data_IF_814152882217
#
_entry.id   IF_814152882217
#
_cell.length_a   1.000
_cell.length_b   1.000
_cell.length_c   1.000
_cell.angle_alpha   90.00
_cell.angle_beta   90.00
_cell.angle_gamma   90.00
#
_symmetry.space_group_name_H-M   'P 1'
#
loop_
_entity.id
_entity.type
_entity.pdbx_description
1 polymer ?
#
# COMPACT_ATOMS: atom_id res chain seq x y z
N UNK A 1 12.99 -16.35 8.70
CA UNK A 1 12.83 -14.84 9.03
C UNK A 1 12.43 -14.60 10.47
N UNK A 2 11.20 -14.63 10.29
CA UNK A 2 10.59 -14.15 11.58
C UNK A 2 10.52 -15.10 12.89
N UNK A 3 10.71 -16.43 12.64
CA UNK A 3 11.14 -17.41 13.53
C UNK A 3 9.87 -17.55 14.66
N UNK A 4 8.99 -16.98 13.77
CA UNK A 4 7.52 -17.18 14.80
C UNK A 4 6.34 -17.36 13.90
N UNK A 5 5.30 -17.07 14.29
CA UNK A 5 4.03 -16.84 13.85
C UNK A 5 3.81 -15.48 12.87
N UNK A 6 3.57 -15.30 11.61
CA UNK A 6 2.73 -14.22 11.13
C UNK A 6 1.26 -13.81 11.30
N UNK A 7 1.00 -12.91 12.08
CA UNK A 7 -0.23 -12.55 12.21
C UNK A 7 -1.04 -11.70 11.34
N UNK A 8 -0.18 -11.24 10.41
CA UNK A 8 -0.21 -10.00 9.51
C UNK A 8 0.38 -9.55 7.92
N UNK A 9 -0.03 -9.77 7.07
CA UNK A 9 0.84 -9.12 5.26
C UNK A 9 -0.25 -8.32 4.95
N UNK A 10 0.51 -7.39 4.35
CA UNK A 10 -0.11 -6.24 3.92
C UNK A 10 0.95 -5.94 2.73
N UNK A 11 0.34 -5.23 1.39
CA UNK A 11 1.04 -5.23 0.04
C UNK A 11 -0.08 -4.04 -0.87
N UNK A 12 0.81 -3.40 -1.13
CA UNK A 12 -0.31 -2.84 -2.77
C UNK A 12 -0.12 -3.63 -3.66
N UNK A 13 -0.97 -3.29 -4.76
CA UNK A 13 -0.77 -4.48 -5.76
C UNK A 13 -0.89 -3.54 -7.56
N UNK A 14 0.06 -4.06 -7.99
CA UNK A 14 0.12 -3.76 -9.47
C UNK A 14 -0.39 -4.88 -10.41
N UNK A 15 0.31 -5.93 -10.82
CA UNK A 15 -0.64 -7.00 -11.34
C UNK A 15 -0.79 -7.84 -10.12
N UNK A 16 -1.28 -7.47 -9.27
CA UNK A 16 -1.45 -8.49 -7.95
C UNK A 16 -1.10 -9.57 -7.63
N UNK A 17 0.51 -10.11 -8.54
CA UNK A 17 1.12 -11.58 -8.50
C UNK A 17 1.75 -11.76 -6.76
N UNK A 18 2.38 -10.63 -6.17
CA UNK A 18 2.98 -10.65 -4.87
C UNK A 18 1.62 -10.75 -3.79
N UNK A 19 1.02 -10.31 -3.76
CA UNK A 19 -0.47 -10.26 -2.85
C UNK A 19 -1.31 -11.64 -3.02
N UNK A 20 -1.38 -11.76 -4.48
CA UNK A 20 -2.02 -12.83 -5.04
C UNK A 20 -1.21 -14.44 -3.81
N UNK A 21 0.24 -14.55 -4.62
CA UNK A 21 0.81 -15.64 -4.08
C UNK A 21 0.80 -15.90 -2.43
N UNK A 22 1.25 -14.59 -1.49
CA UNK A 22 1.34 -14.25 -0.39
C UNK A 22 -0.06 -14.89 0.52
N UNK A 23 -0.88 -14.35 -0.27
CA UNK A 23 -1.93 -14.58 0.72
C UNK A 23 -2.75 -16.13 0.52
N UNK A 24 -2.37 -16.43 -0.48
CA UNK A 24 -2.79 -18.12 -0.76
C UNK A 24 -1.88 -18.74 -0.02
N UNK A 25 -0.78 -18.48 0.50
CA UNK A 25 0.56 -18.93 1.01
C UNK A 25 0.02 -19.25 2.49
N UNK A 26 -0.04 -17.90 2.71
CA UNK A 26 -0.27 -17.90 4.33
C UNK A 26 -1.84 -18.31 5.20
N UNK A 27 -2.70 -17.83 4.07
CA UNK A 27 -3.91 -18.73 4.40
C UNK A 27 -4.04 -19.87 4.31
N UNK A 28 -3.00 -20.80 3.60
CA UNK A 28 -3.50 -22.26 3.56
C UNK A 28 -2.16 -22.69 4.79
N UNK A 29 -1.56 -22.08 5.21
CA UNK A 29 -0.52 -21.96 7.07
C UNK A 29 -1.57 -21.78 7.59
N UNK A 30 -2.06 -21.12 7.69
CA UNK A 30 -2.85 -20.25 9.24
C UNK A 30 -4.17 -19.28 8.33
N UNK A 31 -5.11 -19.74 8.13
CA UNK A 31 -6.29 -19.07 7.71
C UNK A 31 -6.57 -17.84 8.62
N UNK A 32 -6.42 -17.70 9.95
CA UNK A 32 -6.25 -16.36 10.54
C UNK A 32 -5.63 -15.51 10.51
N UNK A 33 -4.38 -15.38 9.50
CA UNK A 33 -3.74 -14.40 9.15
C UNK A 33 -4.20 -13.23 8.08
N UNK A 34 -4.21 -11.77 8.98
CA UNK A 34 -4.73 -10.86 8.03
C UNK A 34 -3.79 -10.55 6.86
N UNK A 35 -4.85 -10.65 5.82
CA UNK A 35 -4.47 -10.13 4.68
C UNK A 35 -5.08 -9.32 4.11
N UNK A 36 -4.34 -7.50 4.26
CA UNK A 36 -4.55 -6.07 3.31
C UNK A 36 -4.16 -6.30 2.57
N UNK A 37 -5.12 -5.23 1.18
CA UNK A 37 -4.32 -4.01 0.50
C UNK A 37 -4.07 -3.35 0.97
N UNK A 38 -3.38 -2.45 0.44
CA UNK A 38 -3.23 -1.12 0.69
C UNK A 38 -2.70 -0.15 -0.77
N UNK A 39 -3.08 0.73 -0.93
CA UNK A 39 -3.96 1.00 -2.38
C UNK A 39 -3.18 3.17 -2.06
N UNK A 40 -2.92 3.57 -3.12
CA UNK A 40 -2.81 5.13 -3.11
C UNK A 40 -4.25 5.58 -3.06
N UNK A 41 -4.58 6.26 -1.72
CA UNK A 41 -6.13 7.44 -1.70
C UNK A 41 -6.58 7.88 -2.78
N UNK A 42 -5.43 8.88 -3.50
CA UNK A 42 -5.79 9.16 -5.36
C UNK A 42 -6.27 8.07 -6.33
N UNK A 43 -6.26 7.04 -6.10
CA UNK A 43 -6.87 5.77 -6.80
C UNK A 43 -7.67 5.01 -6.54
N UNK A 44 -7.22 4.40 -5.02
CA UNK A 44 -7.94 3.58 -4.00
C UNK A 44 -8.87 2.22 -4.94
N UNK A 45 -8.52 2.46 -6.11
CA UNK A 45 -9.33 0.99 -7.06
C UNK A 45 -9.43 -0.35 -6.62
N UNK A 46 -8.28 -0.64 -6.09
CA UNK A 46 -8.27 -2.31 -5.33
C UNK A 46 -8.49 -2.14 -4.34
N UNK A 47 -8.30 -1.09 -3.69
CA UNK A 47 -9.35 -0.97 -1.93
C UNK A 47 -10.55 -1.36 -2.52
N UNK A 48 -11.41 -0.31 -2.92
CA UNK A 48 -12.55 -0.21 -3.30
C UNK A 48 -12.74 -1.77 -3.80
N UNK A 49 -12.30 -2.04 -4.52
CA UNK A 49 -12.52 -3.28 -5.24
C UNK A 49 -12.99 -4.53 -4.40
N UNK A 50 -11.56 -4.71 -3.46
CA UNK A 50 -12.05 -5.52 -2.12
C UNK A 50 -12.92 -5.43 -1.03
N UNK A 51 -13.50 -4.04 -0.85
CA UNK A 51 -14.09 -3.55 -0.30
C UNK A 51 -15.47 -3.55 0.23
N UNK A 52 -15.71 -3.89 -1.94
CA UNK A 52 -17.29 -3.35 -2.08
C UNK A 52 -17.54 -5.03 -3.16
N UNK A 53 -16.81 -6.67 -1.85
CA UNK A 53 -17.81 -7.51 -2.26
C UNK A 53 -17.03 -8.23 -4.01
N UNK A 54 -15.96 -7.36 -4.58
CA UNK A 54 -15.04 -7.83 -5.30
C UNK A 54 -15.87 -8.15 -6.86
N UNK A 55 -16.80 -7.21 -6.95
CA UNK A 55 -17.28 -6.82 -8.08
C UNK A 55 -17.61 -5.44 -8.43
N UNK A 56 -17.41 -4.52 -9.36
CA UNK A 56 -17.00 -3.31 -10.03
C UNK A 56 -18.39 -2.89 -11.02
N UNK A 57 -19.18 -4.38 -11.35
CA UNK A 57 -20.01 -4.01 -11.81
C UNK A 57 -19.71 -3.51 -13.41
N UNK A 58 -18.51 -3.27 -14.19
CA UNK A 58 -18.63 -2.77 -15.28
C UNK A 58 -17.40 -3.64 -15.98
N UNK A 59 -17.46 -3.88 -17.36
CA UNK A 59 -16.93 -4.66 -17.48
C UNK A 59 -16.56 -4.04 -19.42
N UNK A 60 -15.14 -3.87 -19.82
CA UNK A 60 -14.97 -3.10 -20.84
C UNK A 60 -13.90 -4.08 -21.45
N UNK A 61 -14.00 -4.39 -23.46
CA UNK A 61 -13.23 -4.67 -23.80
C UNK A 61 -12.92 -6.62 -23.66
N UNK A 62 -14.07 -6.65 -22.87
CA UNK A 62 -14.04 -8.09 -22.30
C UNK A 62 -13.42 -8.38 -20.99
N UNK A 63 -12.79 -7.63 -20.36
CA UNK A 63 -12.33 -7.12 -18.94
C UNK A 63 -12.84 -6.46 -17.93
N UNK A 64 -13.18 -6.92 -16.83
CA UNK A 64 -13.75 -6.20 -15.34
C UNK A 64 -13.04 -5.18 -14.92
N UNK A 65 -13.44 -4.05 -14.82
CA UNK A 65 -12.78 -2.52 -14.62
C UNK A 65 -13.23 -2.42 -13.18
N UNK A 66 -11.68 -2.44 -12.99
CA UNK A 66 -11.79 -1.51 -11.71
C UNK A 66 -12.33 -0.34 -11.64
N UNK A 67 -12.57 -0.13 -10.20
CA UNK A 67 -13.08 1.77 -9.64
C UNK A 67 -12.54 2.18 -9.71
N UNK A 68 -11.92 3.43 -10.12
CA UNK A 68 -10.94 4.51 -10.50
C UNK A 68 -11.73 5.77 -9.60
N UNK A 69 -10.88 6.28 -8.70
CA UNK A 69 -10.99 7.65 -8.46
C UNK A 69 -10.40 8.68 -9.50
N UNK A 70 -10.34 9.42 -9.71
CA UNK A 70 -9.68 10.44 -10.29
C UNK A 70 -8.73 10.98 -9.93
N UNK A 71 -7.35 10.93 -9.72
CA UNK A 71 -6.36 11.60 -9.15
C UNK A 71 -5.10 10.73 -9.94
N UNK A 72 -3.66 11.02 -9.37
CA UNK A 72 -3.10 10.82 -9.59
C UNK A 72 -1.69 10.00 -8.66
N UNK A 73 -1.11 9.44 -8.40
CA UNK A 73 -0.02 8.52 -7.22
C UNK A 73 0.85 9.33 -7.44
N UNK A 74 1.81 9.32 -6.69
CA UNK A 74 3.35 9.18 -6.90
C UNK A 74 4.10 7.42 -7.07
N UNK A 75 3.16 6.66 -6.60
CA UNK A 75 3.48 5.26 -6.61
C UNK A 75 3.42 4.68 -7.71
N UNK A 76 4.33 4.39 -8.57
CA UNK A 76 4.84 3.83 -9.57
C UNK A 76 4.41 2.15 -9.36
N UNK A 77 3.75 1.82 -10.43
CA UNK A 77 3.73 -0.18 -10.59
C UNK A 77 2.65 -0.15 -9.29
N UNK A 78 1.80 0.49 -8.87
CA UNK A 78 0.93 -0.28 -7.70
C UNK A 78 -0.57 0.72 -8.46
N UNK A 79 -1.46 0.42 -8.29
CA UNK A 79 -2.88 0.23 -9.19
C UNK A 79 -2.55 0.80 -10.43
N UNK A 80 -1.99 0.12 -10.93
CA UNK A 80 -1.25 0.24 -12.59
C UNK A 80 -2.05 0.25 -13.60
N UNK A 81 -3.16 -0.59 -13.12
CA UNK A 81 -4.10 -1.48 -14.24
C UNK A 81 -5.46 -1.48 -13.61
N UNK A 82 -6.19 -0.41 -14.92
CA UNK A 82 -7.55 -0.58 -14.32
C UNK A 82 -8.62 -1.36 -14.62
N UNK A 83 -8.32 -3.00 -14.46
CA UNK A 83 -9.07 -3.94 -15.31
C UNK A 83 -8.17 -4.66 -13.37
N UNK A 84 -8.89 -5.76 -13.47
CA UNK A 84 -9.45 -6.58 -12.36
C UNK A 84 -8.20 -8.54 -13.21
N UNK A 85 -7.35 -8.26 -12.38
CA UNK A 85 -6.18 -9.24 -13.25
C UNK A 85 -6.61 -10.70 -12.84
N UNK A 86 -6.33 -11.96 -13.44
CA UNK A 86 -6.83 -13.24 -12.60
C UNK A 86 -6.09 -13.31 -11.30
N UNK A 87 -4.72 -12.93 -10.96
CA UNK A 87 -3.80 -12.84 -9.88
C UNK A 87 -4.78 -11.73 -8.52
N UNK A 88 -5.46 -11.19 -8.91
CA UNK A 88 -6.03 -10.25 -8.27
C UNK A 88 -7.75 -11.00 -7.50
N UNK A 89 -8.05 -11.45 -8.71
CA UNK A 89 -9.09 -12.44 -8.23
C UNK A 89 -9.28 -13.54 -7.63
N UNK A 90 -7.86 -14.18 -7.93
CA UNK A 90 -7.89 -15.42 -6.88
C UNK A 90 -7.11 -15.18 -5.62
N UNK A 91 -6.44 -13.70 -5.11
CA UNK A 91 -6.16 -13.43 -4.11
C UNK A 91 -7.11 -13.09 -2.69
N UNK A 92 -6.90 -14.04 -1.70
CA UNK A 92 -7.50 -14.10 -0.62
C UNK A 92 -7.28 -12.53 0.72
N UNK A 93 -8.19 -11.94 -0.12
CA UNK A 93 -7.33 -10.32 0.68
C UNK A 93 -8.79 -9.81 1.58
N UNK A 94 -8.47 -10.21 3.01
CA UNK A 94 -9.64 -9.53 3.91
C UNK A 94 -10.16 -7.83 3.99
N UNK A 95 -9.44 -7.09 3.47
CA UNK A 95 -9.01 -5.51 3.77
C UNK A 95 -8.62 -4.44 2.83
N UNK A 96 -9.35 -3.89 2.57
CA UNK A 96 -8.38 -2.55 1.17
C UNK A 96 -8.38 -1.53 2.29
N UNK A 97 -7.16 -1.00 2.37
CA UNK A 97 -7.18 0.49 3.14
C UNK A 97 -6.22 1.57 1.80
N UNK A 98 -6.20 2.51 1.97
CA UNK A 98 -5.43 3.93 1.41
C UNK A 98 -4.17 4.22 2.02
N UNK A 99 -3.60 4.91 1.77
CA UNK A 99 -2.27 6.08 2.21
C UNK A 99 -2.74 6.92 1.42
N UNK A 100 -2.39 8.26 1.35
CA UNK A 100 -2.09 9.59 0.61
C UNK A 100 -0.74 9.69 -0.29
N UNK A 101 -0.67 10.39 -0.93
CA UNK A 101 0.59 11.07 -1.49
C UNK A 101 1.87 11.63 -0.42
N UNK A 102 1.21 12.33 -0.06
CA UNK A 102 1.93 12.92 1.51
C UNK A 102 2.29 11.92 2.57
N UNK A 103 1.01 11.27 2.84
CA UNK A 103 1.78 9.93 3.75
C UNK A 103 2.66 9.24 3.14
N UNK A 104 2.87 9.08 1.89
CA UNK A 104 3.93 8.07 1.15
C UNK A 104 5.18 8.75 1.19
N UNK A 105 5.31 10.02 1.01
CA UNK A 105 6.69 11.07 0.89
C UNK A 105 6.61 11.16 2.23
N UNK A 106 6.19 11.16 3.44
CA UNK A 106 6.48 11.37 4.78
C UNK A 106 7.11 10.21 5.38
N UNK A 107 6.53 9.14 5.01
CA UNK A 107 7.06 7.66 5.40
C UNK A 107 8.41 6.84 4.52
N UNK A 108 8.39 7.78 3.22
CA UNK A 108 9.80 7.37 2.62
C UNK A 108 10.84 7.81 3.16
N UNK A 109 10.44 9.42 3.82
CA UNK A 109 12.09 9.89 4.30
C UNK A 109 11.60 9.79 5.79
N UNK A 110 11.09 9.18 6.52
CA UNK A 110 11.14 9.00 7.54
C UNK A 110 12.09 7.20 7.67
N UNK A 111 12.28 6.70 6.62
CA UNK A 111 12.16 5.23 6.74
C UNK A 111 13.86 5.87 6.49
N UNK A 112 14.04 6.81 5.27
CA UNK A 112 15.64 7.46 4.74
C UNK A 112 16.39 7.45 6.04
N UNK A 113 15.66 8.64 6.86
CA UNK A 113 16.79 9.54 7.70
C UNK A 113 16.31 8.54 9.44
N UNK A 114 15.66 7.88 9.65
CA UNK A 114 15.49 6.63 11.01
C UNK A 114 15.84 5.83 11.04
N UNK A 115 15.49 4.99 9.98
CA UNK A 115 16.34 3.39 9.53
C UNK A 115 17.04 3.15 9.02
N UNK A 116 17.60 4.02 7.76
CA UNK A 116 18.44 3.54 6.61
C UNK A 116 17.65 3.41 5.64
N UNK A 117 16.88 3.32 5.36
CA UNK A 117 16.29 2.28 4.83
C UNK A 117 16.04 3.14 3.46
N UNK A 118 16.53 3.46 2.22
CA UNK A 118 16.36 4.09 1.08
C UNK A 118 15.27 3.31 -0.33
N UNK A 119 14.19 3.77 -0.11
CA UNK A 119 13.06 3.00 -0.74
C UNK A 119 12.48 3.68 -1.86
N UNK A 120 11.73 2.93 -3.01
CA UNK A 120 10.92 3.96 -3.88
C UNK A 120 9.53 3.93 -3.16
N UNK A 121 8.80 4.80 -3.42
CA UNK A 121 6.93 5.15 -3.49
C UNK A 121 6.09 3.93 -2.53
N UNK A 122 6.76 2.80 -3.68
CA UNK A 122 5.60 1.45 -3.18
C UNK A 122 5.61 1.22 -2.51
N UNK A 123 7.28 1.18 -1.83
CA UNK A 123 8.06 0.04 -0.61
C UNK A 123 7.23 1.24 0.65
N UNK A 124 7.25 2.52 0.56
CA UNK A 124 6.69 3.33 1.47
C UNK A 124 5.13 3.17 1.90
N UNK A 125 4.65 3.05 0.89
CA UNK A 125 3.09 2.62 0.99
C UNK A 125 3.03 1.48 1.54
N UNK A 126 3.84 0.25 1.28
CA UNK A 126 3.49 -0.95 2.14
C UNK A 126 3.98 -0.92 3.46
N UNK A 127 4.56 -0.10 3.36
CA UNK A 127 5.34 0.09 5.32
C UNK A 127 3.95 0.71 5.93
N UNK A 128 3.69 2.08 5.28
CA UNK A 128 2.43 3.05 5.79
C UNK A 128 1.01 1.27 5.79
N UNK A 129 1.26 0.87 4.99
CA UNK A 129 0.06 -0.28 5.31
C UNK A 129 0.14 -1.18 6.48
N UNK A 130 1.48 -0.95 6.76
CA UNK A 130 1.86 -2.46 7.75
C UNK A 130 1.81 -1.46 9.17
N UNK A 131 2.02 -0.18 9.17
CA UNK A 131 1.78 0.88 10.27
C UNK A 131 0.06 0.87 10.82
N UNK A 132 -0.57 0.83 9.74
CA UNK A 132 -2.02 1.29 9.85
C UNK A 132 -2.15 -0.23 10.03
N UNK A 133 -2.33 -1.38 9.97
CA UNK A 133 -2.18 -2.94 10.20
C UNK A 133 -1.93 -3.08 11.67
N UNK A 134 -0.68 -2.50 12.11
CA UNK A 134 -0.37 -2.83 13.48
C UNK A 134 -0.78 -1.79 14.59
N UNK A 135 -1.59 -0.69 14.10
CA UNK A 135 -2.63 0.20 14.88
C UNK A 135 -4.06 -0.80 14.80
N UNK A 136 -4.26 -1.28 13.64
CA UNK A 136 -5.60 -2.31 14.49
C UNK A 136 -5.09 -3.70 15.20
N UNK A 137 -4.26 -4.41 14.93
CA UNK A 137 -4.13 -5.68 15.50
C UNK A 137 -3.60 -5.05 17.25
N UNK A 138 -3.16 -3.94 17.26
CA UNK A 138 -2.32 -3.80 18.74
C UNK A 138 -0.85 -4.56 18.85
N UNK A 139 0.26 -4.73 20.03
CA UNK A 139 0.86 -5.00 20.43
C UNK A 139 0.82 -6.56 20.30
N UNK A 140 2.11 -7.22 20.16
CA UNK A 140 1.97 -8.80 20.29
C UNK A 140 2.63 -8.94 18.91
N UNK A 141 1.72 -8.49 17.65
CA UNK A 141 1.38 -8.86 16.62
C UNK A 141 2.45 -9.11 15.50
N UNK A 142 2.49 -9.90 15.02
CA UNK A 142 4.14 -9.92 13.97
C UNK A 142 3.21 -9.72 12.51
N UNK A 143 3.86 -8.07 11.54
CA UNK A 143 3.08 -7.82 10.40
C UNK A 143 4.41 -8.25 9.30
N UNK A 144 4.18 -8.74 8.07
CA UNK A 144 4.93 -8.56 7.34
C UNK A 144 5.02 -7.89 6.01
N UNK A 145 5.60 -7.10 5.08
CA UNK A 145 5.33 -6.28 4.47
C UNK A 145 6.67 -6.58 3.46
N UNK A 146 6.15 -6.00 2.04
CA UNK A 146 7.66 -5.97 0.81
C UNK A 146 7.91 -4.78 0.46
N UNK A 147 9.63 -4.45 0.34
CA UNK A 147 10.06 -3.33 -0.21
C UNK A 147 10.18 -3.82 -1.64
N UNK A 148 9.72 -3.24 -2.66
CA UNK A 148 9.71 -3.40 -3.62
C UNK A 148 10.98 -3.11 -4.63
N UNK A 149 11.53 -2.31 -4.31
CA UNK A 149 12.63 -1.42 -5.06
C UNK A 149 13.09 0.06 -3.81
N UNK A 150 14.28 0.45 -4.34
CA UNK A 150 15.14 1.15 -4.01
C UNK A 150 14.93 2.46 -4.55
N UNK A 151 15.18 3.70 -3.45
CA UNK A 151 14.92 5.31 -3.95
C UNK A 151 15.48 5.33 -4.72
N UNK A 152 16.91 4.75 -5.24
CA UNK A 152 17.56 5.35 -6.27
C UNK A 152 16.98 5.61 -7.80
N UNK A 153 15.70 4.96 -7.86
CA UNK A 153 15.15 4.61 -8.75
C UNK A 153 14.34 6.34 -8.86
N UNK A 154 13.98 7.25 -8.15
CA UNK A 154 13.32 8.42 -7.87
C UNK A 154 14.07 9.67 -7.26
N UNK A 155 14.96 9.73 -7.84
CA UNK A 155 15.86 10.97 -7.64
C UNK A 155 15.78 12.15 -8.31
N UNK A 156 14.33 11.89 -9.42
CA UNK A 156 14.19 12.99 -9.92
C UNK A 156 12.49 13.39 -9.59
N UNK A 157 11.93 12.85 -8.76
CA UNK A 157 10.73 12.94 -8.13
C UNK A 157 10.76 13.17 -6.49
N UNK A 158 10.53 11.81 -6.03
CA UNK A 158 10.01 11.75 -4.57
C UNK A 158 11.46 11.91 -4.18
N UNK A 159 12.60 12.13 -4.17
CA UNK A 159 13.81 12.67 -3.57
C UNK A 159 14.18 13.63 -4.04
N UNK A 160 13.21 14.76 -4.79
CA UNK A 160 13.91 15.98 -5.68
C UNK A 160 12.97 17.05 -4.86
N UNK A 161 13.55 17.81 -4.28
CA UNK A 161 13.08 19.01 -3.48
C UNK A 161 12.39 20.24 -4.48
N UNK A 162 12.24 20.51 -5.10
CA UNK A 162 11.97 21.05 -6.20
C UNK A 162 11.00 20.75 -6.84
N UNK A 163 10.62 19.07 -7.15
CA UNK A 163 9.86 18.58 -7.64
C UNK A 163 8.83 18.16 -6.26
N UNK A 164 9.00 18.32 -4.99
CA UNK A 164 8.33 18.04 -4.04
C UNK A 164 7.32 19.29 -3.71
N UNK A 165 8.74 20.41 -3.82
CA UNK A 165 7.79 21.58 -3.60
C UNK A 165 6.63 22.47 -4.77
N UNK A 166 6.81 21.54 -6.13
CA UNK A 166 5.77 22.04 -7.08
C UNK A 166 4.54 21.30 -7.25
N UNK A 167 4.50 20.51 -6.02
CA UNK A 167 3.76 19.69 -6.35
C UNK A 167 2.88 19.68 -5.03
N UNK A 168 3.55 20.31 -3.82
CA UNK A 168 2.84 20.67 -2.58
C UNK A 168 3.06 19.38 -1.67
N UNK A 169 4.05 18.53 -1.72
CA UNK A 169 4.45 17.23 -1.29
C UNK A 169 5.53 17.42 -0.42
N UNK A 170 6.16 18.55 0.19
CA UNK A 170 7.43 18.22 0.69
C UNK A 170 7.17 17.55 2.41
N UNK A 171 8.17 17.00 2.88
CA UNK A 171 8.36 16.04 3.64
C UNK A 171 7.69 16.73 5.08
N UNK A 172 6.93 16.34 6.15
CA UNK A 172 6.56 17.05 7.37
C UNK A 172 7.81 16.46 8.18
N UNK A 173 8.59 17.55 8.28
CA UNK A 173 9.64 17.36 9.07
C UNK A 173 9.33 17.52 10.52
N UNK A 174 9.94 17.18 11.57
CA UNK A 174 10.89 17.34 12.53
C UNK A 174 11.84 15.94 12.59
N UNK A 175 12.99 16.55 12.23
CA UNK A 175 13.95 15.87 12.58
C UNK A 175 14.65 15.29 14.01
N UNK A 176 13.76 15.60 14.91
CA UNK A 176 13.90 14.80 15.70
C UNK A 176 12.66 14.18 16.52
N UNK A 177 11.73 14.10 15.69
CA UNK A 177 10.57 13.39 16.13
C UNK A 177 10.58 11.89 15.67
N UNK A 178 10.35 10.50 16.81
CA UNK A 178 10.52 9.45 15.63
C UNK A 178 9.30 9.09 16.07
N UNK A 179 8.08 9.75 16.15
CA UNK A 179 6.85 9.23 16.11
C UNK A 179 6.19 9.13 14.59
N UNK A 180 5.36 8.04 14.25
CA UNK A 180 4.81 8.31 13.10
C UNK A 180 3.31 8.99 13.20
N UNK A 181 3.29 10.18 13.75
CA UNK A 181 1.83 10.81 14.21
C UNK A 181 1.36 11.51 12.97
N UNK A 182 2.02 11.06 11.42
CA UNK A 182 2.08 11.66 10.04
C UNK A 182 0.99 10.51 9.14
N UNK A 183 1.13 9.21 9.71
CA UNK A 183 0.23 8.32 9.77
C UNK A 183 -0.94 8.50 10.12
N UNK A 184 -2.40 8.91 8.50
CA UNK A 184 -3.30 8.89 9.17
C UNK A 184 -4.41 7.85 9.63
N UNK A 185 -5.93 8.18 9.67
CA UNK A 185 -6.56 7.28 10.14
C UNK A 185 -6.94 5.98 8.66
N UNK A 186 -7.52 4.89 9.37
CA UNK A 186 -7.48 3.90 8.68
C UNK A 186 -8.53 4.23 8.01
N UNK A 187 -8.76 4.21 6.53
CA UNK A 187 -9.61 3.82 5.20
C UNK A 187 -10.24 3.07 5.00
N UNK A 188 -11.67 2.56 4.63
CA UNK A 188 -12.11 1.68 4.24
C UNK A 188 -13.08 2.38 2.69
N UNK A 189 -12.30 2.83 1.84
CA UNK A 189 -12.74 3.06 0.61
C UNK A 189 -13.75 1.98 0.47
N UNK A 190 -15.00 2.59 -0.35
CA UNK A 190 -16.01 1.36 -0.97
C UNK A 190 -16.37 2.35 -1.77
N UNK A 191 -16.99 1.91 -3.06
CA UNK A 191 -17.47 2.57 -4.74
C UNK A 191 -18.92 3.36 -4.16
N UNK A 192 -19.80 4.51 -4.77
CA UNK A 192 -20.95 4.57 -4.35
C UNK A 192 -21.47 3.68 -5.60
#
# INVERSE_FOLDING_TARGET
QVGGQIDGFVSSAGTSGTIAGMSTFLKEKNPDVKVWVIDPAEIASTAMFINNDRTSGTVEDGYEMLPVVKGSSIAEGVAALARVTSNLREAIIDKGVTGTNQEIVDMAYFLLRHDGIFVGPSSALNVLGAVKMARELGPGHTIVTILADGGVRYGSKLYNDDWLKEHGMLPHENNTDTTLDFVGDLEFPTAI
#
